data_IF_477817064911
#
_entry.id   IF_477817064911
#
_cell.length_a   1.000
_cell.length_b   1.000
_cell.length_c   1.000
_cell.angle_alpha   90.00
_cell.angle_beta   90.00
_cell.angle_gamma   90.00
#
_symmetry.space_group_name_H-M   'P 1'
#
loop_
_entity.id
_entity.type
_entity.pdbx_description
1 polymer ?
#
# COMPACT_ATOMS: atom_id res chain seq x y z
N UNK A 1 56.24 29.55 -14.16
CA UNK A 1 55.19 29.20 -13.79
C UNK A 1 55.37 27.97 -12.99
N UNK A 2 54.47 28.19 -11.71
CA UNK A 2 54.17 26.58 -10.83
C UNK A 2 52.78 26.05 -11.65
N UNK A 3 52.93 24.78 -12.29
CA UNK A 3 51.58 23.83 -12.83
C UNK A 3 51.05 23.53 -11.50
N UNK A 4 49.79 23.91 -11.95
CA UNK A 4 48.47 23.52 -10.86
C UNK A 4 48.22 22.00 -11.15
N UNK A 5 48.36 21.15 -9.99
CA UNK A 5 48.30 19.83 -9.85
C UNK A 5 46.76 19.75 -10.30
N UNK A 6 46.30 18.81 -11.11
CA UNK A 6 44.83 18.50 -11.18
C UNK A 6 44.18 17.76 -10.17
N UNK A 7 43.75 18.71 -9.12
CA UNK A 7 42.76 17.90 -8.22
C UNK A 7 41.79 16.67 -8.98
N UNK A 8 42.11 16.19 -8.36
CA UNK A 8 41.96 14.55 -7.79
C UNK A 8 40.11 14.65 -8.33
N UNK A 9 39.11 14.19 -9.19
CA UNK A 9 37.17 14.56 -8.80
C UNK A 9 37.37 13.79 -7.58
N UNK A 10 36.88 14.38 -6.66
CA UNK A 10 36.30 14.91 -5.37
C UNK A 10 35.32 13.50 -5.52
N UNK A 11 35.68 12.64 -4.77
CA UNK A 11 34.62 11.10 -4.65
C UNK A 11 33.17 11.54 -3.79
N UNK A 12 32.49 12.44 -4.07
CA UNK A 12 31.44 13.02 -3.32
C UNK A 12 30.36 11.50 -3.24
N UNK A 13 31.33 11.08 -1.91
CA UNK A 13 30.73 9.88 -0.87
C UNK A 13 29.69 10.17 -0.03
N UNK A 14 28.10 10.73 -0.71
CA UNK A 14 27.13 10.85 0.14
C UNK A 14 26.59 9.24 0.21
N UNK A 15 27.34 8.60 0.83
CA UNK A 15 27.19 7.24 1.44
C UNK A 15 25.53 6.85 2.43
N UNK A 16 25.13 7.66 2.41
CA UNK A 16 23.29 8.30 3.25
C UNK A 16 22.82 7.92 2.05
N UNK A 17 22.67 7.53 0.69
CA UNK A 17 21.31 6.54 0.47
C UNK A 17 21.01 5.80 0.70
N UNK A 18 19.64 5.27 1.71
CA UNK A 18 19.20 3.86 2.38
C UNK A 18 19.12 3.11 0.72
N UNK A 19 20.05 1.79 0.90
CA UNK A 19 19.86 0.60 -0.16
C UNK A 19 18.14 0.40 0.33
N UNK A 20 17.43 0.93 -0.51
CA UNK A 20 15.80 0.76 -0.54
C UNK A 20 16.20 -0.70 -1.37
N UNK A 21 15.64 -1.90 -0.47
CA UNK A 21 15.51 -3.11 -0.96
C UNK A 21 14.88 -3.41 -1.85
N UNK A 22 15.07 -4.61 -2.57
CA UNK A 22 14.54 -5.03 -4.21
C UNK A 22 13.73 -4.51 -4.00
N UNK A 23 12.89 -4.07 -5.44
CA UNK A 23 11.88 -3.04 -5.65
C UNK A 23 11.14 -4.40 -5.84
N UNK A 24 10.13 -4.53 -5.50
CA UNK A 24 8.85 -6.43 -5.54
C UNK A 24 7.74 -5.88 -6.42
N UNK A 25 7.69 -6.30 -7.76
CA UNK A 25 6.65 -6.26 -8.59
C UNK A 25 5.39 -6.90 -8.02
N UNK A 26 4.16 -6.32 -7.48
CA UNK A 26 3.24 -7.07 -6.73
C UNK A 26 1.78 -7.04 -8.00
N UNK A 27 1.39 -8.12 -8.32
CA UNK A 27 0.23 -8.17 -8.52
C UNK A 27 -0.70 -7.63 -7.98
N UNK A 28 -1.76 -7.22 -8.81
CA UNK A 28 -3.20 -6.38 -7.88
C UNK A 28 -4.00 -7.85 -7.79
N UNK A 29 -4.38 -8.27 -6.20
CA UNK A 29 -5.07 -9.82 -6.25
C UNK A 29 -6.52 -9.62 -6.52
N UNK A 30 -7.28 -8.46 -7.68
CA UNK A 30 -8.47 -8.51 -8.12
C UNK A 30 -8.18 -8.29 -9.65
N UNK A 31 -9.59 -8.74 -10.35
CA UNK A 31 -9.80 -8.28 -11.37
C UNK A 31 -11.36 -8.60 -11.74
N UNK A 32 -11.95 -7.58 -12.94
CA UNK A 32 -12.91 -7.70 -13.11
C UNK A 32 -13.38 -6.53 -12.04
N UNK A 33 -15.15 -7.19 -11.64
CA UNK A 33 -15.90 -5.52 -10.89
C UNK A 33 -16.09 -6.00 -9.69
N UNK A 34 -16.21 -5.71 -8.52
CA UNK A 34 -16.42 -5.97 -7.17
C UNK A 34 -16.89 -4.95 -5.83
N UNK A 35 -17.82 -5.30 -5.07
CA UNK A 35 -18.78 -4.36 -4.29
C UNK A 35 -17.53 -4.47 -2.93
N UNK A 36 -17.26 -3.19 -2.74
CA UNK A 36 -16.58 -3.00 -1.21
C UNK A 36 -17.67 -2.24 -0.32
N UNK A 37 -17.59 -2.67 0.90
CA UNK A 37 -18.47 -2.37 1.85
C UNK A 37 -17.73 -2.02 3.53
N UNK A 38 -18.30 -1.69 4.25
CA UNK A 38 -17.44 -1.74 5.63
C UNK A 38 -19.06 -2.58 6.53
N UNK A 39 -18.00 -3.30 7.23
CA UNK A 39 -18.68 -4.37 7.97
C UNK A 39 -18.77 -3.37 9.85
N UNK A 40 -19.43 -3.45 10.48
CA UNK A 40 -20.52 -4.05 10.78
C UNK A 40 -21.73 -3.80 9.45
N UNK A 41 -21.97 -3.49 8.92
CA UNK A 41 -23.53 -3.31 7.66
C UNK A 41 -24.61 -2.39 8.76
N UNK A 42 -25.13 -2.50 10.17
CA UNK A 42 -26.17 -2.07 10.60
C UNK A 42 -25.76 -2.18 12.14
N UNK A 43 -24.61 -2.35 13.24
CA UNK A 43 -24.78 -2.63 14.42
C UNK A 43 -23.31 -1.77 14.72
N UNK A 44 -23.47 -0.38 14.96
CA UNK A 44 -22.67 0.37 15.82
C UNK A 44 -23.13 -0.35 17.10
N UNK A 45 -22.18 -1.44 18.40
CA UNK A 45 -22.23 -1.35 19.37
C UNK A 45 -22.58 -0.55 20.58
N UNK A 46 -23.50 -0.25 21.11
CA UNK A 46 -24.11 0.84 21.88
C UNK A 46 -22.66 0.38 23.48
N UNK A 47 -21.94 -0.41 23.88
CA UNK A 47 -20.71 -0.06 24.22
C UNK A 47 -19.36 -0.71 23.72
N UNK A 48 -18.61 0.91 23.41
CA UNK A 48 -17.21 0.57 22.49
C UNK A 48 -16.83 -0.72 22.97
N UNK A 49 -17.10 -1.46 21.86
CA UNK A 49 -16.51 -2.59 21.56
C UNK A 49 -15.64 -2.45 20.44
N UNK A 50 -14.63 -1.96 20.10
CA UNK A 50 -12.96 -1.94 19.62
C UNK A 50 -12.51 -3.36 19.60
N UNK A 51 -13.61 -4.64 19.41
CA UNK A 51 -12.92 -6.16 19.56
C UNK A 51 -13.00 -6.31 18.44
N UNK A 52 -11.97 -6.84 17.52
CA UNK A 52 -12.01 -7.47 16.53
C UNK A 52 -11.56 -6.59 14.82
N UNK A 53 -11.75 -5.49 15.99
CA UNK A 53 -10.98 -3.98 14.60
C UNK A 53 -12.38 -4.35 13.51
N UNK A 54 -13.23 -4.50 14.17
CA UNK A 54 -14.69 -4.55 12.73
C UNK A 54 -15.24 -2.96 12.80
N UNK A 55 -14.85 -1.83 13.83
CA UNK A 55 -15.22 -0.31 13.08
C UNK A 55 -15.08 -0.34 11.65
N UNK A 56 -13.69 -0.83 11.04
CA UNK A 56 -12.43 -0.61 10.18
C UNK A 56 -13.16 -1.45 9.00
N UNK A 57 -13.83 -2.82 9.05
CA UNK A 57 -13.52 -3.93 8.44
C UNK A 57 -14.00 -3.28 7.29
N UNK A 58 -13.41 -4.09 5.86
CA UNK A 58 -13.18 -3.55 4.80
C UNK A 58 -14.01 -5.27 4.10
N UNK A 59 -15.44 -5.54 3.62
CA UNK A 59 -15.38 -6.84 2.96
C UNK A 59 -15.80 -6.10 1.17
N UNK A 60 -14.83 -7.19 0.43
CA UNK A 60 -14.44 -7.27 -1.05
C UNK A 60 -15.17 -8.29 -1.40
N UNK A 61 -16.02 -8.32 -1.77
CA UNK A 61 -17.22 -9.10 -3.22
C UNK A 61 -17.64 -9.54 -4.28
N UNK A 62 -16.96 -10.33 -5.01
CA UNK A 62 -16.67 -9.99 -6.58
C UNK A 62 -18.41 -10.42 -7.20
N UNK A 63 -18.61 -9.57 -8.05
CA UNK A 63 -20.22 -9.41 -8.76
C UNK A 63 -20.10 -9.32 -10.64
N UNK A 64 -21.09 -9.73 -10.73
CA UNK A 64 -21.84 -9.95 -12.38
C UNK A 64 -21.26 -8.48 -12.69
N UNK A 65 -21.49 -8.35 -13.98
CA UNK A 65 -21.50 -7.38 -15.34
C UNK A 65 -22.94 -6.31 -14.72
N UNK A 66 -23.56 -6.90 -13.99
CA UNK A 66 -24.98 -6.02 -13.40
C UNK A 66 -24.93 -5.28 -11.84
N UNK A 67 -23.33 -6.03 -11.39
CA UNK A 67 -22.78 -5.08 -9.93
C UNK A 67 -23.53 -6.21 -8.88
N UNK A 68 -24.22 -7.56 -8.94
CA UNK A 68 -24.78 -8.16 -8.04
C UNK A 68 -24.14 -9.58 -7.88
N UNK A 69 -24.24 -9.78 -6.30
CA UNK A 69 -23.46 -10.93 -6.01
C UNK A 69 -23.80 -12.38 -6.49
N UNK A 70 -22.93 -13.12 -6.11
CA UNK A 70 -23.72 -14.55 -6.90
C UNK A 70 -24.41 -15.28 -5.26
N UNK A 71 -25.27 -15.44 -5.73
CA UNK A 71 -26.44 -16.19 -4.77
C UNK A 71 -25.84 -16.67 -3.77
#
# INVERSE_FOLDING_TARGET
MPSQNPQSPRSNSNSNVPDNGPVVDLAYPFTGRWLVQNSPANRVPSHGTEAFATSYAIDVVPVDESGVPPG
#
